data_IF_770268185671
#
_entry.id   IF_770268185671
#
_cell.length_a   1.000
_cell.length_b   1.000
_cell.length_c   1.000
_cell.angle_alpha   90.00
_cell.angle_beta   90.00
_cell.angle_gamma   90.00
#
_symmetry.space_group_name_H-M   'P 1'
#
loop_
_entity.id
_entity.type
_entity.pdbx_description
1 polymer ?
#
# COMPACT_ATOMS: atom_id res chain seq x y z
N UNK A 1 -18.31 -8.30 50.67
CA UNK A 1 -17.26 -7.62 49.48
C UNK A 1 -17.04 -8.41 49.11
N UNK A 2 -16.83 -10.13 49.45
CA UNK A 2 -16.89 -11.51 47.85
C UNK A 2 -17.58 -11.00 46.49
N UNK A 3 -18.90 -10.43 46.86
CA UNK A 3 -20.05 -10.47 45.80
C UNK A 3 -19.35 -9.04 44.35
N UNK A 4 -18.77 -8.07 45.04
CA UNK A 4 -18.18 -6.33 44.98
C UNK A 4 -16.94 -7.08 44.12
N UNK A 5 -15.92 -8.32 44.19
CA UNK A 5 -14.79 -8.47 43.84
C UNK A 5 -15.49 -9.73 42.33
N UNK A 6 -15.92 -10.27 42.53
CA UNK A 6 -16.62 -11.11 41.51
C UNK A 6 -17.52 -10.46 40.38
N UNK A 7 -17.86 -9.28 40.57
CA UNK A 7 -18.81 -8.05 39.75
C UNK A 7 -17.38 -7.58 39.04
N UNK A 8 -17.07 -7.21 39.45
CA UNK A 8 -15.78 -6.53 38.90
C UNK A 8 -14.86 -7.56 37.90
N UNK A 9 -14.04 -8.45 38.42
CA UNK A 9 -13.63 -9.77 37.55
C UNK A 9 -14.44 -10.01 36.35
N UNK A 10 -15.60 -10.18 36.48
CA UNK A 10 -16.16 -10.56 35.38
C UNK A 10 -16.42 -9.55 34.45
N UNK A 11 -16.74 -8.19 35.16
CA UNK A 11 -16.76 -6.70 34.03
C UNK A 11 -15.40 -6.65 33.66
N UNK A 12 -13.97 -7.14 34.41
CA UNK A 12 -12.76 -6.94 33.67
C UNK A 12 -12.62 -7.90 32.63
N UNK A 13 -12.96 -9.27 33.02
CA UNK A 13 -12.83 -10.77 31.55
C UNK A 13 -13.68 -10.00 30.84
N UNK A 14 -14.74 -9.32 30.92
CA UNK A 14 -15.77 -8.77 29.37
C UNK A 14 -15.46 -7.72 28.59
N UNK A 15 -14.75 -7.02 29.62
CA UNK A 15 -13.75 -5.83 28.82
C UNK A 15 -12.64 -6.02 27.93
N UNK A 16 -11.80 -6.97 28.72
CA UNK A 16 -10.39 -7.59 27.85
C UNK A 16 -10.88 -8.41 27.11
N UNK A 17 -11.96 -9.34 26.61
CA UNK A 17 -12.43 -9.90 25.12
C UNK A 17 -13.07 -8.81 24.33
N UNK A 18 -13.32 -8.28 24.53
CA UNK A 18 -14.59 -7.05 24.44
C UNK A 18 -13.09 -6.33 23.37
N UNK A 19 -12.02 -5.97 24.10
CA UNK A 19 -10.83 -5.26 23.63
C UNK A 19 -10.32 -6.29 22.56
N UNK A 20 -10.07 -7.58 22.84
CA UNK A 20 -9.64 -7.98 21.91
C UNK A 20 -10.12 -8.81 20.73
N UNK A 21 -11.48 -8.70 20.72
CA UNK A 21 -12.29 -8.84 19.49
C UNK A 21 -12.27 -7.33 18.47
N UNK A 22 -11.98 -6.51 19.28
CA UNK A 22 -12.22 -5.18 18.39
C UNK A 22 -10.58 -4.81 17.74
N UNK A 23 -9.36 -5.06 18.25
CA UNK A 23 -8.13 -5.29 17.84
C UNK A 23 -8.20 -6.77 16.73
N UNK A 24 -8.99 -7.79 16.63
CA UNK A 24 -8.68 -8.79 15.79
C UNK A 24 -9.46 -8.00 14.64
N UNK A 25 -10.95 -6.95 14.58
CA UNK A 25 -11.50 -6.79 13.97
C UNK A 25 -11.02 -5.64 13.00
N UNK A 26 -10.01 -4.85 13.76
CA UNK A 26 -9.12 -3.84 13.49
C UNK A 26 -7.91 -4.21 12.21
N UNK A 27 -7.16 -5.19 12.88
CA UNK A 27 -6.26 -5.74 12.37
C UNK A 27 -6.57 -6.37 11.02
N UNK A 28 -7.76 -7.17 10.59
CA UNK A 28 -9.02 -7.85 9.69
C UNK A 28 -9.02 -6.63 8.46
N UNK A 29 -9.49 -5.45 8.67
CA UNK A 29 -10.13 -4.38 8.20
C UNK A 29 -8.99 -3.68 7.78
N UNK A 30 -7.75 -3.35 8.45
CA UNK A 30 -6.20 -2.95 7.76
C UNK A 30 -6.00 -3.89 6.70
N UNK A 31 -5.66 -4.94 6.61
CA UNK A 31 -5.68 -5.94 6.03
C UNK A 31 -6.17 -6.36 4.45
N UNK A 32 -7.62 -5.75 4.88
CA UNK A 32 -8.67 -6.07 3.85
C UNK A 32 -7.71 -4.48 3.28
N UNK A 33 -7.93 -3.27 3.65
CA UNK A 33 -8.10 -2.13 2.65
C UNK A 33 -6.16 -2.52 1.92
N UNK A 34 -5.52 -2.88 2.67
CA UNK A 34 -3.99 -3.28 1.86
C UNK A 34 -4.21 -3.95 0.96
N UNK A 35 -5.11 -5.02 1.24
CA UNK A 35 -5.11 -5.99 -0.20
C UNK A 35 -5.58 -5.64 -1.12
N UNK A 36 -6.69 -4.84 -0.52
CA UNK A 36 -7.46 -3.60 -1.90
C UNK A 36 -6.84 -2.90 -2.69
N UNK A 37 -5.91 -2.13 -1.82
CA UNK A 37 -5.31 -1.33 -2.29
C UNK A 37 -4.31 -1.75 -2.98
N UNK A 38 -3.14 -2.77 -2.76
CA UNK A 38 -2.23 -3.88 -3.52
C UNK A 38 -3.16 -4.11 -4.81
N UNK A 39 -4.67 -4.65 -4.75
CA UNK A 39 -4.94 -4.93 -6.28
C UNK A 39 -5.48 -4.16 -6.99
N UNK A 40 -5.82 -3.03 -6.35
CA UNK A 40 -5.77 -1.55 -7.48
C UNK A 40 -4.53 -1.26 -7.90
N UNK A 41 -3.82 -1.23 -7.08
CA UNK A 41 -2.45 -0.71 -8.35
C UNK A 41 -2.00 -1.86 -8.77
N UNK A 42 -2.21 -2.93 -9.00
CA UNK A 42 -1.31 -4.14 -9.36
C UNK A 42 -2.51 -4.03 -10.67
N UNK A 43 -3.75 -3.57 -10.43
CA UNK A 43 -4.82 -3.36 -12.01
C UNK A 43 -4.39 -2.58 -12.54
N UNK A 44 -3.90 -1.34 -12.02
CA UNK A 44 -3.49 0.04 -12.76
C UNK A 44 -1.99 -0.34 -13.67
N UNK A 45 -0.95 -1.21 -13.14
CA UNK A 45 0.34 -1.25 -13.53
C UNK A 45 -0.13 -2.68 -14.78
N UNK A 46 -1.19 -3.51 -14.77
CA UNK A 46 -1.64 -4.35 -15.95
C UNK A 46 -2.16 -3.45 -16.80
N UNK A 47 -3.03 -2.39 -16.74
CA UNK A 47 -3.24 -1.50 -17.42
C UNK A 47 -2.27 -0.59 -18.28
N UNK A 48 -1.83 -0.14 -17.97
CA UNK A 48 -0.08 0.59 -18.17
C UNK A 48 0.44 -0.30 -19.14
N UNK A 49 0.44 -1.54 -18.28
CA UNK A 49 1.52 -2.45 -19.39
C UNK A 49 0.93 -2.52 -20.58
N UNK A 50 -0.47 -2.32 -21.37
CA UNK A 50 -1.01 -2.60 -22.52
C UNK A 50 -0.92 -1.00 -23.15
N UNK A 51 -0.29 -0.32 -22.42
CA UNK A 51 -0.27 1.05 -23.20
C UNK A 51 1.09 1.41 -23.73
N UNK A 52 1.15 2.42 -24.67
CA UNK A 52 2.46 2.82 -25.25
C UNK A 52 3.17 3.45 -24.62
N UNK A 53 4.33 3.09 -24.09
CA UNK A 53 5.08 3.90 -23.18
C UNK A 53 5.92 5.28 -22.91
N UNK A 54 5.38 5.74 -24.04
CA UNK A 54 5.42 7.36 -24.07
C UNK A 54 4.11 7.81 -23.66
N UNK A 55 2.97 7.40 -23.73
CA UNK A 55 1.67 7.66 -23.39
C UNK A 55 1.90 7.72 -21.73
N UNK A 56 2.61 6.33 -20.83
CA UNK A 56 2.51 6.16 -19.78
C UNK A 56 3.21 6.92 -19.41
N UNK A 57 4.38 7.56 -19.63
CA UNK A 57 5.12 8.61 -19.48
C UNK A 57 5.08 9.92 -19.36
N UNK A 58 3.99 10.47 -20.12
CA UNK A 58 3.32 11.66 -20.14
C UNK A 58 2.56 11.42 -18.93
N UNK A 59 1.42 10.58 -18.78
CA UNK A 59 0.96 9.91 -17.29
C UNK A 59 1.49 10.60 -16.24
N UNK A 60 2.83 9.43 -16.22
CA UNK A 60 3.68 9.25 -14.82
C UNK A 60 4.45 10.86 -14.92
N UNK A 61 4.69 11.79 -15.64
CA UNK A 61 4.46 13.12 -15.53
C UNK A 61 3.88 14.28 -14.28
N UNK A 62 2.55 13.71 -14.40
CA UNK A 62 1.36 14.56 -13.92
C UNK A 62 1.45 13.52 -12.28
N UNK A 63 1.52 12.57 -11.83
CA UNK A 63 1.74 11.96 -10.89
C UNK A 63 3.11 12.53 -9.53
N UNK A 64 2.59 11.85 -8.86
CA UNK A 64 3.31 12.49 -7.60
C UNK A 64 4.20 11.31 -7.36
N UNK A 65 5.72 10.96 -7.04
CA UNK A 65 6.16 10.37 -6.75
C UNK A 65 6.20 8.75 -6.18
N UNK A 66 5.27 9.15 -5.24
CA UNK A 66 5.14 7.62 -4.31
C UNK A 66 4.15 6.77 -5.02
N UNK A 67 3.05 7.72 -6.07
CA UNK A 67 2.31 6.89 -7.04
C UNK A 67 2.83 6.30 -7.98
N UNK A 68 4.13 6.88 -8.98
CA UNK A 68 4.96 6.60 -9.46
C UNK A 68 5.40 5.01 -9.42
N UNK A 69 6.24 5.12 -8.15
CA UNK A 69 6.94 4.09 -7.78
C UNK A 69 6.47 2.75 -7.03
N UNK A 70 4.98 2.89 -6.85
CA UNK A 70 3.99 1.87 -6.39
C UNK A 70 3.74 0.99 -7.64
N UNK A 71 3.47 1.80 -8.99
CA UNK A 71 2.69 1.50 -10.34
C UNK A 71 3.90 0.52 -11.02
N UNK A 72 4.78 1.61 -11.19
CA UNK A 72 6.13 0.92 -12.06
C UNK A 72 7.22 -0.44 -11.71
N UNK A 73 7.13 -1.27 -10.19
CA UNK A 73 7.63 -2.22 -10.07
C UNK A 73 6.20 -3.24 -10.54
N UNK A 74 5.31 -3.07 -10.19
CA UNK A 74 4.18 -4.06 -10.80
C UNK A 74 3.86 -4.56 -12.16
N UNK A 75 4.55 -3.83 -12.54
CA UNK A 75 4.14 -3.72 -14.65
C UNK A 75 5.56 -4.79 -15.08
N UNK A 76 5.34 -5.02 -16.04
CA UNK A 76 5.81 -6.03 -16.53
C UNK A 76 7.86 -5.25 -16.82
N UNK A 77 8.76 -5.86 -16.42
CA UNK A 77 10.26 -5.75 -16.05
C UNK A 77 10.63 -4.40 -18.02
N UNK A 78 10.28 -4.77 -18.14
CA UNK A 78 10.25 -4.49 -20.25
C UNK A 78 9.82 -3.26 -20.44
N UNK A 79 8.39 -2.92 -19.89
CA UNK A 79 7.40 -2.07 -19.99
C UNK A 79 8.17 -0.69 -19.22
N UNK A 80 8.08 -1.11 -17.90
CA UNK A 80 9.07 -0.38 -17.11
C UNK A 80 9.80 -0.08 -17.22
N UNK A 81 10.63 -0.78 -17.86
CA UNK A 81 12.05 0.04 -18.15
C UNK A 81 12.00 1.04 -19.69
N UNK A 82 10.94 0.33 -20.24
CA UNK A 82 10.67 1.56 -21.26
C UNK A 82 9.96 2.80 -21.00
N UNK A 83 9.41 2.92 -20.30
CA UNK A 83 8.69 4.03 -19.46
C UNK A 83 9.62 4.99 -18.67
N UNK A 84 10.56 4.23 -17.92
CA UNK A 84 11.58 5.07 -16.81
C UNK A 84 12.81 5.25 -17.90
N UNK A 85 12.51 5.05 -19.01
CA UNK A 85 14.02 6.01 -20.16
C UNK A 85 13.29 7.25 -20.62
N UNK A 86 12.26 7.29 -20.76
CA UNK A 86 11.64 8.50 -20.80
C UNK A 86 10.88 9.43 -20.07
N UNK A 87 11.32 8.73 -18.82
CA UNK A 87 11.21 10.44 -17.66
C UNK A 87 12.45 10.67 -17.73
N UNK A 88 12.76 12.06 -17.15
CA UNK A 88 13.29 13.29 -17.14
C UNK A 88 14.65 12.38 -15.81
N UNK A 89 16.02 12.37 -16.33
CA UNK A 89 16.96 11.81 -15.30
C UNK A 89 17.29 11.80 -14.26
N UNK A 90 17.19 13.01 -13.77
CA UNK A 90 17.08 13.07 -12.46
C UNK A 90 15.67 12.99 -11.56
N UNK A 91 14.46 13.10 -12.49
CA UNK A 91 13.88 11.99 -11.63
C UNK A 91 13.62 10.66 -11.27
N UNK A 92 14.21 9.98 -12.69
CA UNK A 92 14.34 8.45 -12.88
C UNK A 92 14.84 8.18 -12.10
N UNK A 93 16.76 8.38 -11.64
CA UNK A 93 16.84 7.89 -10.66
C UNK A 93 16.65 8.47 -9.54
N UNK A 94 15.74 9.56 -8.98
CA UNK A 94 15.17 9.66 -7.43
C UNK A 94 13.73 8.34 -7.15
N UNK A 95 13.47 8.14 -8.50
CA UNK A 95 11.97 7.38 -8.27
C UNK A 95 13.29 5.43 -8.24
N UNK A 96 14.18 5.36 -8.88
CA UNK A 96 14.60 4.55 -8.61
C UNK A 96 15.04 3.84 -7.16
N UNK A 97 15.60 5.30 -6.44
CA UNK A 97 16.37 5.41 -5.41
C UNK A 97 15.10 4.95 -3.96
N UNK A 98 14.12 5.52 -4.35
CA UNK A 98 13.08 5.39 -3.64
C UNK A 98 12.06 3.72 -4.04
N UNK A 99 11.93 2.94 -5.20
CA UNK A 99 12.00 2.26 -5.41
C UNK A 99 12.52 0.79 -4.24
N UNK A 100 13.93 0.99 -4.26
CA UNK A 100 14.77 0.40 -3.78
C UNK A 100 14.90 0.64 -1.63
N UNK A 101 14.48 1.60 -1.37
CA UNK A 101 14.46 2.01 -0.22
C UNK A 101 13.42 1.96 0.45
N UNK A 102 13.48 1.60 1.77
CA UNK A 102 11.93 1.10 2.87
C UNK A 102 12.06 2.66 3.25
N UNK A 103 11.64 3.76 2.59
CA UNK A 103 11.43 4.70 3.65
C UNK A 103 10.40 4.77 4.21
N UNK A 104 10.76 4.47 5.52
CA UNK A 104 9.50 4.56 6.58
C UNK A 104 8.91 5.81 6.46
N UNK A 105 7.19 5.95 6.13
CA UNK A 105 6.53 6.75 6.27
C UNK A 105 6.09 7.28 7.63
#
# INVERSE_FOLDING_TARGET
>A
MQDSLSRWEARLKNREQKLAQREQKISKQILKIEQAESTRISKLAKLYDGMDARAVAKLAANLDDKTVTSILPRMKPKNASAVLSLIPPKRAARLSRMMITIAEN
#
